data_IF_620533036443
#
_entry.id   IF_620533036443
#
_cell.length_a   1.000
_cell.length_b   1.000
_cell.length_c   1.000
_cell.angle_alpha   90.00
_cell.angle_beta   90.00
_cell.angle_gamma   90.00
#
_symmetry.space_group_name_H-M   'P 1'
#
loop_
_entity.id
_entity.type
_entity.pdbx_description
1 polymer ?
#
# COMPACT_ATOMS: atom_id res chain seq x y z
N UNK A 1 -15.27 -13.09 18.40
CA UNK A 1 -17.04 -14.05 18.79
C UNK A 1 -17.91 -12.79 18.26
N UNK A 2 -17.92 -11.51 18.56
CA UNK A 2 -18.67 -10.73 18.46
C UNK A 2 -19.30 -10.69 16.49
N UNK A 3 -18.09 -10.97 15.48
CA UNK A 3 -18.48 -11.43 14.25
C UNK A 3 -19.04 -11.99 14.00
N UNK A 4 -19.25 -13.43 14.71
CA UNK A 4 -20.52 -14.41 14.44
C UNK A 4 -21.54 -14.50 14.92
N UNK A 5 -21.31 -13.75 16.51
CA UNK A 5 -22.82 -13.69 16.78
C UNK A 5 -23.46 -12.37 15.71
N UNK A 6 -23.00 -11.58 15.30
CA UNK A 6 -23.56 -10.49 14.25
C UNK A 6 -23.22 -11.15 12.70
N UNK A 7 -23.12 -12.19 12.30
CA UNK A 7 -23.24 -12.58 11.44
C UNK A 7 -24.41 -13.62 11.64
N UNK A 8 -24.18 -14.53 12.83
CA UNK A 8 -25.63 -14.98 13.29
C UNK A 8 -26.66 -14.42 13.10
N UNK A 9 -27.37 -13.04 13.46
CA UNK A 9 -28.10 -12.11 13.31
C UNK A 9 -28.16 -11.44 11.95
N UNK A 10 -27.40 -11.36 11.41
CA UNK A 10 -27.64 -10.94 10.28
C UNK A 10 -27.99 -11.54 8.77
N UNK A 11 -27.30 -11.33 7.17
CA UNK A 11 -27.75 -11.73 6.38
C UNK A 11 -26.99 -13.59 6.25
N UNK A 12 -26.40 -14.26 7.31
CA UNK A 12 -25.64 -15.66 7.32
C UNK A 12 -25.52 -15.95 6.12
N UNK A 13 -24.50 -14.66 5.19
CA UNK A 13 -23.65 -15.25 4.26
C UNK A 13 -22.67 -16.38 3.80
N UNK A 14 -22.83 -17.12 3.32
CA UNK A 14 -22.25 -18.70 2.95
C UNK A 14 -20.97 -18.27 3.27
N UNK A 15 -19.88 -17.21 2.24
CA UNK A 15 -19.10 -17.21 2.27
C UNK A 15 -18.25 -16.86 3.81
N UNK A 16 -19.10 -15.70 3.74
CA UNK A 16 -18.45 -15.18 5.47
C UNK A 16 -18.16 -16.21 6.50
N UNK A 17 -19.57 -16.84 6.60
CA UNK A 17 -19.32 -17.67 7.13
C UNK A 17 -18.54 -19.02 7.34
N UNK A 18 -18.29 -19.29 6.11
CA UNK A 18 -17.10 -19.85 5.84
C UNK A 18 -15.71 -19.56 6.15
N UNK A 19 -15.63 -18.17 5.76
CA UNK A 19 -14.67 -17.43 6.36
C UNK A 19 -14.51 -17.70 7.79
N UNK A 20 -15.32 -17.41 8.73
CA UNK A 20 -15.27 -17.17 9.86
C UNK A 20 -14.77 -18.88 10.98
N UNK A 21 -15.74 -19.34 9.99
CA UNK A 21 -15.41 -20.84 10.75
C UNK A 21 -13.90 -21.70 10.43
N UNK A 22 -13.53 -21.15 9.18
CA UNK A 22 -11.74 -21.32 8.77
C UNK A 22 -11.26 -20.97 9.89
N UNK A 23 -11.05 -19.69 10.50
CA UNK A 23 -10.81 -19.44 11.22
C UNK A 23 -10.65 -19.96 12.83
N UNK A 24 -11.78 -19.70 13.36
CA UNK A 24 -12.19 -19.75 14.63
C UNK A 24 -13.00 -21.13 14.99
N UNK A 25 -13.26 -22.09 13.72
CA UNK A 25 -13.95 -23.60 13.86
C UNK A 25 -12.67 -24.19 14.30
N UNK A 26 -12.45 -25.29 15.56
CA UNK A 26 -12.29 -26.85 15.78
C UNK A 26 -12.76 -27.91 14.89
N UNK A 27 -13.56 -27.56 14.65
CA UNK A 27 -13.79 -29.32 13.71
C UNK A 27 -12.83 -29.03 12.33
N UNK A 28 -12.10 -29.85 12.40
CA UNK A 28 -10.93 -29.95 10.81
C UNK A 28 -11.90 -31.14 9.75
N UNK A 29 -12.96 -31.57 9.99
CA UNK A 29 -13.67 -32.48 8.87
C UNK A 29 -14.44 -31.14 8.04
N UNK A 30 -15.04 -30.55 9.16
CA UNK A 30 -16.32 -29.41 8.52
C UNK A 30 -15.35 -28.15 7.63
N UNK A 31 -14.03 -28.46 8.26
CA UNK A 31 -13.55 -27.33 7.44
C UNK A 31 -12.64 -27.72 6.44
N UNK A 32 -12.02 -29.30 6.21
CA UNK A 32 -11.51 -29.82 4.50
C UNK A 32 -13.45 -29.71 3.98
N UNK A 33 -14.47 -29.95 4.70
CA UNK A 33 -15.60 -29.98 3.83
C UNK A 33 -16.04 -28.76 3.19
N UNK A 34 -15.85 -27.65 3.89
CA UNK A 34 -15.38 -26.02 3.53
C UNK A 34 -14.92 -25.41 2.49
N UNK A 35 -13.83 -26.53 2.10
CA UNK A 35 -12.94 -25.93 0.48
C UNK A 35 -14.06 -25.95 -0.46
N UNK A 36 -14.69 -26.92 -0.41
CA UNK A 36 -15.47 -27.44 -1.26
C UNK A 36 -16.58 -26.25 -1.93
N UNK A 37 -17.86 -27.05 -3.19
CA UNK A 37 -18.62 -25.92 -3.49
C UNK A 37 -19.55 -25.60 -2.24
N UNK A 38 -20.81 -24.96 -2.75
CA UNK A 38 -21.53 -24.71 -1.50
C UNK A 38 -22.54 -25.47 -1.72
N UNK A 39 -23.01 -26.16 -0.81
CA UNK A 39 -24.21 -27.38 -1.26
C UNK A 39 -25.23 -27.05 0.29
N UNK A 40 -26.36 -27.02 0.08
CA UNK A 40 -27.43 -26.98 1.19
C UNK A 40 -27.31 -27.26 2.43
N UNK A 41 -26.95 -28.78 2.36
CA UNK A 41 -26.24 -29.43 3.58
C UNK A 41 -25.48 -29.12 3.73
N UNK A 42 -24.06 -28.38 3.55
CA UNK A 42 -22.86 -27.54 3.99
C UNK A 42 -23.41 -26.53 5.10
N UNK A 43 -24.44 -25.34 4.61
CA UNK A 43 -25.29 -23.98 4.87
C UNK A 43 -25.60 -24.73 5.96
N UNK A 44 -26.10 -25.78 6.54
CA UNK A 44 -27.22 -26.00 7.69
C UNK A 44 -25.86 -26.85 9.06
N UNK A 45 -25.06 -27.54 8.46
CA UNK A 45 -23.78 -27.85 9.12
C UNK A 45 -23.04 -26.61 9.55
N UNK A 46 -22.94 -25.33 8.95
CA UNK A 46 -22.00 -24.30 8.94
C UNK A 46 -22.62 -23.43 10.24
N UNK A 47 -23.94 -23.29 10.19
CA UNK A 47 -25.09 -23.07 11.15
C UNK A 47 -24.96 -23.38 12.03
N UNK A 48 -25.11 -24.51 12.19
CA UNK A 48 -25.41 -25.54 13.85
C UNK A 48 -23.89 -25.69 14.20
N UNK A 49 -22.60 -25.14 13.24
CA UNK A 49 -20.86 -25.24 14.02
C UNK A 49 -21.10 -24.20 14.75
N UNK A 50 -21.90 -22.80 14.09
CA UNK A 50 -21.66 -21.40 14.55
C UNK A 50 -22.30 -21.21 15.80
N UNK A 51 -23.53 -21.71 15.83
CA UNK A 51 -24.33 -21.81 16.88
C UNK A 51 -23.33 -22.52 18.14
N UNK A 52 -23.19 -23.93 18.02
CA UNK A 52 -21.94 -24.52 18.59
C UNK A 52 -20.97 -23.78 19.61
N UNK A 53 -20.31 -23.00 18.41
CA UNK A 53 -19.07 -21.90 18.79
C UNK A 53 -19.62 -20.82 19.92
N UNK A 54 -20.78 -20.45 19.36
CA UNK A 54 -21.16 -18.92 20.39
C UNK A 54 -21.82 -19.87 21.87
N UNK A 55 -22.02 -21.06 21.89
CA UNK A 55 -22.90 -21.77 22.78
C UNK A 55 -21.48 -22.39 23.77
N UNK A 56 -20.80 -23.36 23.44
CA UNK A 56 -19.64 -23.30 24.02
C UNK A 56 -18.49 -22.17 24.34
N UNK A 57 -19.11 -21.01 24.86
CA UNK A 57 -18.41 -20.00 25.61
C UNK A 57 -16.98 -20.27 26.47
N UNK A 58 -15.66 -20.39 25.88
CA UNK A 58 -14.57 -20.42 26.77
C UNK A 58 -13.90 -21.71 25.56
N UNK A 59 -12.67 -21.30 24.61
CA UNK A 59 -11.31 -20.52 25.19
C UNK A 59 -11.11 -19.60 23.90
N UNK A 60 -11.00 -18.60 23.68
CA UNK A 60 -10.63 -17.93 22.06
C UNK A 60 -9.42 -17.97 22.40
N UNK A 61 -8.19 -18.85 21.34
CA UNK A 61 -6.75 -19.11 21.21
C UNK A 61 -6.96 -17.02 21.19
N UNK A 62 -6.61 -16.44 21.99
CA UNK A 62 -6.38 -14.90 21.85
C UNK A 62 -6.23 -14.12 20.38
N UNK A 63 -7.13 -13.64 19.84
CA UNK A 63 -7.18 -13.11 18.34
C UNK A 63 -5.64 -12.68 18.06
N UNK A 64 -5.03 -13.45 17.23
CA UNK A 64 -3.99 -12.83 16.80
C UNK A 64 -4.45 -11.82 15.62
N UNK A 65 -4.83 -10.34 16.92
CA UNK A 65 -4.32 -9.31 16.30
C UNK A 65 -3.09 -8.91 15.75
N UNK A 66 -3.33 -9.22 14.29
CA UNK A 66 -2.62 -8.84 13.47
C UNK A 66 -2.40 -7.05 13.66
N UNK A 67 -0.89 -7.13 14.78
CA UNK A 67 -0.90 -5.90 14.70
C UNK A 67 -0.30 -5.18 13.45
N UNK A 68 -0.95 -4.80 12.56
CA UNK A 68 -0.56 -4.36 11.14
C UNK A 68 0.50 -3.44 11.37
N UNK A 69 1.62 -3.48 11.08
CA UNK A 69 2.97 -3.85 11.76
C UNK A 69 2.81 -2.27 11.69
N UNK A 70 3.24 -1.30 12.74
CA UNK A 70 3.53 -0.09 12.88
C UNK A 70 4.60 0.06 12.73
N UNK A 71 4.89 0.73 11.66
CA UNK A 71 6.00 1.32 11.47
C UNK A 71 7.03 1.87 12.52
N UNK A 72 8.17 1.24 13.03
CA UNK A 72 8.66 1.95 14.07
C UNK A 72 8.72 3.53 13.80
N UNK A 73 8.31 4.58 14.74
CA UNK A 73 8.86 5.76 14.91
C UNK A 73 10.19 6.01 14.51
N UNK A 74 10.86 6.77 13.77
CA UNK A 74 12.55 6.70 13.77
C UNK A 74 12.87 8.56 14.17
N UNK A 75 12.90 8.50 15.30
CA UNK A 75 12.54 10.49 15.56
C UNK A 75 13.44 11.16 15.40
N UNK A 76 14.91 10.64 14.30
CA UNK A 76 15.84 12.11 14.20
C UNK A 76 16.45 11.02 12.64
N UNK A 77 15.66 10.76 11.81
CA UNK A 77 16.68 10.42 10.49
C UNK A 77 15.62 11.20 9.70
N UNK A 78 16.30 12.02 8.85
CA UNK A 78 14.76 12.97 8.22
C UNK A 78 14.72 11.73 6.61
N UNK A 79 15.63 10.73 6.46
CA UNK A 79 14.98 10.19 5.24
C UNK A 79 14.02 9.37 5.72
N UNK A 80 14.40 8.59 6.82
CA UNK A 80 13.12 7.41 7.31
C UNK A 80 12.01 8.70 7.87
N UNK A 81 11.82 9.52 7.86
CA UNK A 81 10.64 10.48 8.28
C UNK A 81 9.92 10.94 7.00
N UNK A 82 10.69 11.06 5.46
CA UNK A 82 9.96 11.36 4.39
C UNK A 82 9.33 9.45 3.99
N UNK A 83 10.41 9.10 4.09
CA UNK A 83 9.50 7.65 3.95
C UNK A 83 8.34 6.94 4.40
N UNK A 84 8.03 7.71 5.72
CA UNK A 84 7.28 7.28 6.53
C UNK A 84 5.92 8.38 6.23
N UNK A 85 6.37 9.61 6.10
CA UNK A 85 5.47 10.53 5.31
C UNK A 85 4.62 9.71 3.89
N UNK A 86 5.45 9.63 3.40
CA UNK A 86 4.85 9.24 1.79
C UNK A 86 4.23 7.59 2.15
N UNK A 87 5.00 6.87 2.73
CA UNK A 87 3.76 6.03 3.21
C UNK A 87 2.43 5.89 4.03
N UNK A 88 2.34 7.06 5.04
CA UNK A 88 0.98 7.32 5.48
C UNK A 88 0.77 8.08 4.68
N UNK A 89 0.63 8.31 3.66
CA UNK A 89 -0.52 9.28 2.26
C UNK A 89 -0.56 8.21 1.90
N UNK A 90 -0.29 7.55 1.15
CA UNK A 90 0.26 6.23 0.52
C UNK A 90 -1.80 5.24 1.13
N UNK A 91 -1.41 5.01 2.38
CA UNK A 91 -1.89 3.80 2.68
C UNK A 91 -3.37 4.78 3.32
N UNK A 92 -3.15 5.70 3.68
CA UNK A 92 -4.54 6.68 4.00
C UNK A 92 -5.35 6.92 2.45
N UNK A 93 -4.79 6.99 1.34
CA UNK A 93 -5.56 6.80 0.25
C UNK A 93 -6.01 5.37 -0.06
N UNK A 94 -5.40 4.32 0.17
CA UNK A 94 -6.27 3.29 0.64
C UNK A 94 -7.43 2.60 1.31
N UNK A 95 -6.87 2.66 2.56
CA UNK A 95 -7.79 3.04 3.49
C UNK A 95 -9.24 3.38 3.12
N UNK A 96 -9.31 4.86 2.74
CA UNK A 96 -10.44 5.66 1.80
C UNK A 96 -10.81 4.48 0.73
N UNK A 97 -10.16 3.61 -0.16
CA UNK A 97 -10.62 2.96 -1.37
C UNK A 97 -11.31 2.02 -0.56
N UNK A 98 -11.35 1.48 0.41
CA UNK A 98 -10.86 0.09 1.22
C UNK A 98 -12.71 0.50 1.95
N UNK A 99 -13.08 1.81 1.93
CA UNK A 99 -14.16 2.07 2.79
C UNK A 99 -14.94 2.37 1.82
N UNK A 100 -14.60 3.19 0.40
CA UNK A 100 -15.48 3.00 -1.10
C UNK A 100 -15.55 1.72 -0.83
N UNK A 101 -15.16 0.65 -1.57
CA UNK A 101 -15.65 -0.30 -1.78
C UNK A 101 -16.55 -1.16 -0.73
N UNK A 102 -16.90 -0.61 0.69
CA UNK A 102 -17.63 -1.41 1.64
C UNK A 102 -18.86 -0.49 1.43
N UNK A 103 -18.90 0.49 0.90
CA UNK A 103 -20.32 1.17 0.49
C UNK A 103 -20.82 0.67 -0.46
N UNK A 104 -20.73 -0.52 -1.00
CA UNK A 104 -21.09 -1.27 -2.14
C UNK A 104 -21.83 -2.38 -1.99
N UNK A 105 -21.58 -2.68 -0.49
CA UNK A 105 -22.24 -3.93 0.12
C UNK A 105 -22.81 -5.32 -0.60
N UNK A 106 -23.99 -5.18 -0.80
CA UNK A 106 -24.16 -6.47 -1.74
C UNK A 106 -24.48 -6.14 -3.10
N UNK A 107 -24.54 -5.17 -3.29
CA UNK A 107 -24.82 -4.75 -4.88
C UNK A 107 -23.89 -5.51 -5.85
N UNK A 108 -24.80 -6.40 -6.74
CA UNK A 108 -24.03 -7.13 -7.78
C UNK A 108 -24.60 -6.59 -9.11
N UNK A 109 -25.20 -5.14 -9.22
CA UNK A 109 -25.11 -4.99 -10.67
C UNK A 109 -23.86 -4.98 -11.25
N UNK A 110 -24.10 -4.84 -12.89
CA UNK A 110 -23.22 -4.88 -13.79
C UNK A 110 -22.32 -3.52 -13.61
N UNK A 111 -23.04 -2.71 -13.34
CA UNK A 111 -22.03 -1.10 -13.04
C UNK A 111 -21.60 -0.79 -11.72
N UNK A 112 -21.99 -1.50 -10.40
CA UNK A 112 -21.34 -1.55 -9.62
C UNK A 112 -19.93 -2.30 -9.81
N UNK A 113 -20.34 -3.49 -10.04
CA UNK A 113 -19.19 -4.72 -10.38
C UNK A 113 -17.92 -3.74 -11.22
N UNK A 114 -18.10 -3.26 -12.24
CA UNK A 114 -17.53 -2.48 -12.69
C UNK A 114 -16.27 -1.49 -11.94
N UNK A 115 -17.36 -0.54 -11.08
CA UNK A 115 -16.61 0.64 -10.45
C UNK A 115 -15.93 -0.35 -9.00
N UNK A 116 -16.77 -1.84 -8.63
CA UNK A 116 -15.49 -1.90 -7.54
C UNK A 116 -14.29 -2.82 -7.96
N UNK A 117 -14.25 -3.27 -9.67
CA UNK A 117 -13.45 -3.92 -9.97
C UNK A 117 -12.05 -2.98 -10.32
N UNK A 118 -12.13 -1.40 -10.79
CA UNK A 118 -11.40 -0.32 -10.83
C UNK A 118 -10.68 -0.20 -9.73
N UNK A 119 -11.54 0.30 -8.27
CA UNK A 119 -11.38 0.30 -6.81
C UNK A 119 -10.35 -0.72 -6.30
N UNK A 120 -10.70 -1.79 -7.02
CA UNK A 120 -9.38 -3.12 -6.40
C UNK A 120 -8.35 -2.61 -6.97
N UNK A 121 -8.25 -2.80 -8.27
CA UNK A 121 -7.02 -2.26 -9.42
C UNK A 121 -5.96 -1.21 -8.83
N UNK A 122 -7.03 -0.21 -8.35
CA UNK A 122 -5.88 1.29 -7.20
C UNK A 122 -5.38 0.53 -6.26
N UNK A 123 -6.36 -0.18 -5.33
CA UNK A 123 -6.34 -0.92 -4.03
C UNK A 123 -4.83 -1.47 -4.15
N UNK A 124 -4.38 -2.90 -5.40
CA UNK A 124 -3.32 -3.61 -5.88
C UNK A 124 -2.46 -2.65 -6.01
N UNK A 125 -2.75 -1.43 -6.88
CA UNK A 125 -1.44 -0.84 -7.36
C UNK A 125 -0.90 -0.34 -5.77
N UNK A 126 -1.70 0.62 -5.26
CA UNK A 126 -1.09 0.75 -3.84
C UNK A 126 -0.60 -0.10 -2.89
N UNK A 127 -1.03 -0.96 -2.84
CA UNK A 127 -0.01 -1.99 -1.92
C UNK A 127 1.58 -2.37 -2.62
N UNK A 128 1.34 -2.23 -4.07
CA UNK A 128 2.78 -2.82 -4.75
C UNK A 128 3.49 -1.09 -4.70
N UNK A 129 3.00 0.15 -4.32
CA UNK A 129 3.83 1.14 -3.74
C UNK A 129 4.39 0.94 -2.31
N UNK A 130 3.57 0.80 -2.04
CA UNK A 130 3.94 0.29 -0.42
C UNK A 130 4.55 -0.48 0.19
N UNK A 131 4.94 -2.00 -0.82
CA UNK A 131 5.92 -2.99 -0.28
C UNK A 131 6.51 -2.05 -1.47
N UNK A 132 7.25 -1.53 -2.37
CA UNK A 132 8.49 -0.85 -2.45
C UNK A 132 8.95 -0.28 -1.48
N UNK A 133 7.97 0.82 -1.00
CA UNK A 133 8.28 1.82 0.38
C UNK A 133 9.19 1.32 1.70
N UNK A 134 8.29 -0.24 1.89
CA UNK A 134 9.48 -0.94 2.82
C UNK A 134 10.44 -1.66 2.43
N UNK A 135 10.67 -2.34 1.33
CA UNK A 135 11.69 -2.47 0.21
C UNK A 135 12.82 -1.64 0.65
N UNK A 136 12.14 0.12 0.28
CA UNK A 136 13.70 0.59 0.20
C UNK A 136 13.97 0.82 2.09
N UNK A 137 12.84 1.76 2.49
CA UNK A 137 13.31 1.21 4.10
C UNK A 137 13.92 0.25 4.40
N UNK A 138 13.88 -0.80 4.62
CA UNK A 138 14.64 -2.39 5.05
C UNK A 138 16.01 -2.08 4.19
N UNK A 139 16.15 -1.79 2.95
CA UNK A 139 17.62 -1.71 2.59
C UNK A 139 18.27 -0.61 3.18
N UNK A 140 17.47 0.28 3.71
CA UNK A 140 18.40 2.10 4.56
C UNK A 140 19.12 1.38 5.42
N UNK A 141 17.98 0.52 6.38
CA UNK A 141 18.43 -0.17 7.48
C UNK A 141 19.56 -1.17 7.54
N UNK A 142 19.65 -1.51 6.35
CA UNK A 142 20.61 -2.63 6.54
C UNK A 142 21.89 -1.99 5.82
N UNK A 143 21.94 -0.74 4.53
CA UNK A 143 23.25 -0.35 4.17
C UNK A 143 23.37 0.81 4.71
N UNK A 144 22.38 1.50 5.31
CA UNK A 144 22.88 3.03 5.26
C UNK A 144 22.80 3.94 4.29
N UNK A 145 22.10 3.57 2.93
CA UNK A 145 21.93 4.51 2.32
C UNK A 145 20.89 4.06 1.39
N UNK A 146 20.02 4.49 0.75
CA UNK A 146 18.93 4.37 -0.07
C UNK A 146 19.30 3.86 -1.57
N UNK A 147 18.54 2.93 -1.71
CA UNK A 147 18.81 2.09 -2.69
C UNK A 147 19.06 3.38 -4.01
N UNK A 148 20.21 3.55 -4.83
CA UNK A 148 20.14 4.81 -5.97
C UNK A 148 18.87 3.61 -6.66
N UNK A 149 18.14 4.98 -6.73
CA UNK A 149 16.55 4.96 -8.16
C UNK A 149 17.52 5.30 -8.91
N UNK A 150 17.75 3.75 -9.73
CA UNK A 150 18.20 3.99 -10.70
C UNK A 150 18.55 5.50 -11.42
N UNK A 151 19.34 6.18 -11.29
CA UNK A 151 19.47 7.67 -11.63
C UNK A 151 19.68 7.19 -13.48
N UNK A 152 18.84 7.72 -14.31
CA UNK A 152 19.07 7.35 -15.51
C UNK A 152 20.19 7.54 -16.15
N UNK A 153 21.11 6.88 -16.63
CA UNK A 153 22.66 6.93 -16.37
C UNK A 153 22.93 8.41 -17.32
N UNK A 154 23.14 9.37 -17.08
CA UNK A 154 22.88 10.71 -17.70
C UNK A 154 23.79 11.08 -18.47
N UNK A 155 24.12 10.15 -19.49
CA UNK A 155 24.90 10.59 -20.71
C UNK A 155 25.17 11.62 -21.10
N UNK A 156 26.17 12.47 -21.32
CA UNK A 156 26.28 13.56 -21.88
C UNK A 156 26.60 13.22 -23.12
N UNK A 157 25.27 13.97 -24.21
CA UNK A 157 25.89 14.14 -25.50
C UNK A 157 27.21 14.21 -26.25
N UNK A 158 27.44 13.32 -27.04
CA UNK A 158 29.22 13.57 -28.11
C UNK A 158 28.89 14.94 -29.22
N UNK A 159 27.66 15.09 -29.83
CA UNK A 159 27.24 16.31 -30.36
C UNK A 159 27.18 17.23 -29.72
N UNK A 160 28.76 18.43 -30.08
CA UNK A 160 28.45 19.55 -28.93
C UNK A 160 26.81 20.36 -29.11
N UNK A 161 26.26 20.41 -30.39
CA UNK A 161 25.06 20.88 -30.61
C UNK A 161 24.40 20.81 -29.67
N UNK A 162 23.95 19.30 -29.25
CA UNK A 162 22.84 18.77 -28.27
C UNK A 162 23.53 18.88 -26.70
N UNK A 163 24.88 19.21 -26.77
CA UNK A 163 25.42 19.69 -25.54
C UNK A 163 25.08 20.60 -25.19
N UNK A 164 25.44 21.73 -25.74
CA UNK A 164 25.10 22.72 -25.79
C UNK A 164 23.51 23.10 -25.17
N UNK A 165 22.61 22.38 -26.15
CA UNK A 165 21.24 22.55 -25.58
C UNK A 165 20.75 22.07 -24.61
N UNK A 166 21.77 21.21 -23.83
CA UNK A 166 20.93 20.38 -22.83
C UNK A 166 21.64 21.24 -21.27
N UNK A 167 22.75 21.94 -22.12
CA UNK A 167 23.01 22.71 -20.79
C UNK A 167 22.03 24.01 -20.68
N UNK A 168 21.71 24.51 -21.58
CA UNK A 168 20.47 25.61 -22.17
C UNK A 168 19.39 24.97 -21.23
N UNK A 169 18.69 23.89 -20.92
CA UNK A 169 17.58 23.22 -20.57
C UNK A 169 17.64 23.13 -19.31
N UNK A 170 19.20 22.51 -18.82
CA UNK A 170 19.30 22.39 -17.19
C UNK A 170 19.41 23.64 -16.47
N UNK A 171 19.89 24.80 -17.18
CA UNK A 171 20.12 26.11 -16.34
C UNK A 171 18.76 26.59 -16.38
N UNK A 172 17.87 26.25 -17.18
CA UNK A 172 15.74 27.00 -17.27
C UNK A 172 15.21 26.17 -16.38
N UNK A 173 15.82 24.70 -16.03
CA UNK A 173 15.30 24.33 -15.21
C UNK A 173 15.34 24.34 -13.68
N UNK A 174 17.01 24.34 -13.79
CA UNK A 174 17.28 25.07 -12.07
C UNK A 174 16.95 26.50 -11.63
N UNK A 175 16.57 27.74 -12.80
CA UNK A 175 15.94 28.57 -12.39
C UNK A 175 14.79 28.53 -12.13
N UNK A 176 14.06 27.73 -12.66
CA UNK A 176 12.23 27.15 -12.27
C UNK A 176 12.32 27.01 -11.55
N UNK A 177 13.09 26.26 -11.11
CA UNK A 177 12.89 24.88 -9.63
C UNK A 177 13.11 25.91 -8.40
N UNK A 178 13.84 26.43 -7.81
CA UNK A 178 14.79 27.91 -7.63
C UNK A 178 13.58 28.88 -6.90
N UNK A 179 12.84 29.32 -7.97
CA UNK A 179 11.88 29.78 -7.98
C UNK A 179 10.67 29.33 -7.35
N UNK A 180 10.24 27.87 -7.45
CA UNK A 180 9.19 27.24 -6.98
C UNK A 180 9.97 27.15 -5.14
N UNK A 181 11.13 26.86 -5.24
CA UNK A 181 11.60 26.38 -3.65
C UNK A 181 11.36 27.60 -3.13
N UNK A 182 11.63 28.86 -3.79
CA UNK A 182 11.47 30.06 -2.88
C UNK A 182 10.00 30.30 -2.55
N UNK A 183 9.33 29.87 -3.25
CA UNK A 183 8.00 29.80 -2.86
C UNK A 183 6.76 29.23 -2.18
N UNK A 184 7.64 27.86 -2.32
CA UNK A 184 6.91 26.61 -1.32
C UNK A 184 8.59 25.97 -0.75
N UNK A 185 8.34 26.93 0.23
CA UNK A 185 9.59 26.25 0.88
C UNK A 185 9.79 24.39 1.37
N UNK A 186 8.18 23.93 1.38
CA UNK A 186 7.75 22.75 2.17
C UNK A 186 7.76 21.59 0.60
N UNK A 187 7.94 21.97 -0.47
CA UNK A 187 7.96 21.10 -1.43
C UNK A 187 9.32 20.44 -1.82
N UNK A 188 8.99 19.70 -0.76
CA UNK A 188 10.35 18.38 -1.45
C UNK A 188 10.65 17.30 -2.44
N UNK A 189 9.71 17.70 -3.43
CA UNK A 189 9.96 17.04 -4.55
C UNK A 189 10.07 18.18 -5.66
N UNK A 190 10.57 19.27 -5.53
CA UNK A 190 11.03 20.84 -5.88
C UNK A 190 12.22 20.51 -5.13
N UNK A 191 12.46 20.42 -4.45
CA UNK A 191 14.19 20.43 -3.78
C UNK A 191 14.62 19.46 -4.50
N UNK A 192 14.04 18.35 -4.65
CA UNK A 192 15.15 17.00 -4.89
C UNK A 192 15.56 17.42 -6.62
N UNK A 193 14.32 17.85 -7.39
CA UNK A 193 14.32 18.05 -8.53
C UNK A 193 15.65 19.31 -9.11
N UNK A 194 15.69 20.62 -8.24
CA UNK A 194 16.49 21.12 -8.55
C UNK A 194 17.77 21.14 -8.02
N UNK A 195 18.31 19.90 -6.92
CA UNK A 195 19.89 18.94 -6.95
C UNK A 195 19.97 17.85 -7.79
N UNK A 196 19.20 17.79 -8.42
CA UNK A 196 19.27 16.71 -9.66
C UNK A 196 19.94 17.30 -10.93
N UNK A 197 19.21 18.18 -11.18
CA UNK A 197 19.51 19.29 -12.33
C UNK A 197 21.05 20.37 -12.01
N UNK A 198 20.85 20.85 -10.24
CA UNK A 198 22.46 21.15 -10.51
C UNK A 198 23.03 20.08 -10.64
N UNK A 199 23.29 19.10 -9.87
CA UNK A 199 24.24 18.46 -9.88
C UNK A 199 24.77 17.86 -11.33
N UNK A 200 23.30 17.73 -12.22
CA UNK A 200 23.82 17.17 -13.59
C UNK A 200 24.81 18.52 -14.57
N UNK A 201 24.41 19.78 -14.35
CA UNK A 201 24.75 20.79 -14.97
C UNK A 201 26.41 21.35 -14.80
N UNK A 202 26.41 20.31 -12.88
CA UNK A 202 27.75 20.93 -12.37
C UNK A 202 28.92 19.14 -13.55
N UNK A 203 28.08 18.40 -13.50
CA UNK A 203 28.88 17.22 -14.62
C UNK A 203 29.01 18.11 -16.08
N UNK A 204 27.80 18.68 -16.79
CA UNK A 204 28.12 18.96 -18.06
C UNK A 204 29.36 20.57 -17.79
N UNK A 205 29.65 21.18 -17.34
CA UNK A 205 30.40 22.10 -16.25
C UNK A 205 31.89 21.45 -16.45
N UNK A 206 32.08 20.40 -16.06
CA UNK A 206 33.76 19.28 -15.68
C UNK A 206 33.74 19.65 -14.08
N UNK A 207 32.79 20.16 -13.16
CA UNK A 207 32.99 20.77 -12.04
C UNK A 207 32.64 19.05 -11.24
N UNK A 208 33.61 18.19 -11.33
CA UNK A 208 33.27 17.51 -10.18
C UNK A 208 33.63 17.77 -8.48
N UNK A 209 33.08 17.57 -7.94
CA UNK A 209 32.93 17.85 -6.63
C UNK A 209 34.04 16.65 -5.61
#
# INVERSE_FOLDING_TARGET
>A
MEMIERWLKGSRNFIIGKTLYLRYGQDGALKKALTGAETPALKVKLLQAMQALCAAGEKTPAPTTDKGEKMPDAPNDSILQSITEDWKAKYAKMKYLQYELDKYGSDNSDATRSTCHEICKQILALEKEINALWDKRDYYIENGTVPDVKTDDFTIPEDPFKHAKLIDNLTKYVRRYRLICSKEPGNSNAAALLKKYQDQLNICHGKKD
#
